data_IF_442383807135
#
_entry.id   IF_442383807135
#
_cell.length_a   1.000
_cell.length_b   1.000
_cell.length_c   1.000
_cell.angle_alpha   90.00
_cell.angle_beta   90.00
_cell.angle_gamma   90.00
#
_symmetry.space_group_name_H-M   'P 1'
#
loop_
_entity.id
_entity.type
_entity.pdbx_description
1 polymer ?
#
# COMPACT_ATOMS: atom_id res chain seq x y z
N UNK A 1 11.05 -18.12 3.53
CA UNK A 1 9.97 -17.35 2.87
C UNK A 1 9.08 -17.40 4.06
N UNK A 2 8.98 -15.83 4.64
CA UNK A 2 7.68 -15.87 5.47
C UNK A 2 6.54 -16.17 5.02
N UNK A 3 5.70 -17.16 5.62
CA UNK A 3 4.39 -17.77 5.61
C UNK A 3 3.16 -16.21 6.20
N UNK A 4 2.90 -15.68 5.23
CA UNK A 4 1.59 -14.86 5.31
C UNK A 4 0.55 -15.83 6.13
N UNK A 5 0.56 -15.49 7.71
CA UNK A 5 -0.14 -15.99 8.67
C UNK A 5 -1.88 -14.96 8.26
N UNK A 6 -2.51 -15.86 7.25
CA UNK A 6 -4.08 -15.53 6.75
C UNK A 6 -5.16 -15.32 7.59
N UNK A 7 -4.84 -15.52 9.32
CA UNK A 7 -5.54 -15.43 10.09
C UNK A 7 -5.57 -14.13 10.67
N UNK A 8 -4.41 -13.15 10.57
CA UNK A 8 -4.46 -11.72 11.21
C UNK A 8 -4.88 -10.83 10.03
N UNK A 9 -5.19 -11.15 8.67
CA UNK A 9 -5.58 -10.29 7.39
C UNK A 9 -6.86 -10.40 7.31
N UNK A 10 -7.53 -9.29 7.16
CA UNK A 10 -9.24 -9.65 7.11
C UNK A 10 -9.85 -10.16 5.80
N UNK A 11 -10.70 -11.19 5.89
CA UNK A 11 -10.98 -11.82 4.63
C UNK A 11 -10.91 -11.51 3.38
N UNK A 12 -11.68 -9.78 3.13
CA UNK A 12 -11.55 -9.47 1.71
C UNK A 12 -10.61 -8.95 1.00
N UNK A 13 -9.16 -8.79 2.50
CA UNK A 13 -8.06 -8.91 1.75
C UNK A 13 -6.74 -9.65 1.83
N UNK A 14 -7.33 -11.15 2.32
CA UNK A 14 -6.75 -11.97 1.90
C UNK A 14 -6.30 -12.46 0.45
N UNK A 15 -7.23 -12.55 -0.82
CA UNK A 15 -7.58 -12.46 -2.22
C UNK A 15 -6.09 -11.28 -2.60
N UNK A 16 -5.91 -10.48 -2.24
CA UNK A 16 -5.25 -8.97 -2.29
C UNK A 16 -3.93 -9.47 -1.88
N UNK A 17 -3.78 -10.04 -1.29
CA UNK A 17 -2.45 -10.52 -0.65
C UNK A 17 -1.57 -11.09 -1.59
N UNK A 18 -2.81 -12.13 -2.11
CA UNK A 18 -2.36 -13.40 -2.72
C UNK A 18 -2.10 -12.87 -4.03
N UNK A 19 -3.21 -12.07 -4.79
CA UNK A 19 -3.00 -11.15 -5.87
C UNK A 19 -1.12 -10.48 -6.13
N UNK A 20 -1.29 -9.84 -4.99
CA UNK A 20 0.16 -8.98 -4.77
C UNK A 20 1.47 -10.37 -5.16
N UNK A 21 1.69 -10.61 -4.02
CA UNK A 21 2.30 -11.99 -4.13
C UNK A 21 2.84 -13.18 -5.36
N UNK A 22 1.19 -13.08 -6.35
CA UNK A 22 1.72 -14.07 -7.36
C UNK A 22 1.84 -12.81 -8.71
N UNK A 23 2.14 -11.52 -8.12
CA UNK A 23 2.62 -10.57 -9.49
C UNK A 23 1.39 -10.37 -10.24
N UNK A 24 0.12 -10.34 -10.05
CA UNK A 24 -1.00 -10.05 -10.52
C UNK A 24 -1.24 -8.22 -10.70
N UNK A 25 -0.73 -8.31 -11.78
CA UNK A 25 -1.39 -7.03 -12.60
C UNK A 25 -3.07 -6.82 -12.40
N UNK A 26 -3.84 -5.45 -12.06
CA UNK A 26 -3.13 -4.33 -12.00
C UNK A 26 -1.89 -4.27 -9.96
N UNK A 27 -2.85 -5.12 -9.69
CA UNK A 27 -2.19 -5.04 -7.75
C UNK A 27 -1.14 -5.18 -7.48
N UNK A 28 -0.01 -5.76 -8.44
CA UNK A 28 0.84 -5.91 -8.24
C UNK A 28 2.29 -4.49 -8.60
N UNK A 29 1.33 -3.97 -9.78
CA UNK A 29 1.99 -2.32 -9.96
C UNK A 29 1.76 -1.54 -9.17
N UNK A 30 0.86 -2.01 -9.11
CA UNK A 30 0.07 -0.07 -7.74
C UNK A 30 0.85 -0.74 -6.50
N UNK A 31 1.68 -1.45 -6.10
CA UNK A 31 2.24 -1.54 -4.97
C UNK A 31 3.65 -1.46 -5.12
N UNK A 32 3.94 -1.77 -5.99
CA UNK A 32 5.64 -1.71 -6.60
C UNK A 32 5.48 -0.22 -6.62
N UNK A 33 4.63 0.64 -7.50
CA UNK A 33 4.66 2.42 -7.29
C UNK A 33 4.47 2.49 -6.22
N UNK A 34 3.80 2.19 -5.45
CA UNK A 34 4.02 2.88 -4.48
C UNK A 34 5.04 2.75 -3.31
N UNK A 35 5.37 1.30 -3.05
CA UNK A 35 7.14 1.22 -2.52
C UNK A 35 7.96 2.48 -3.51
N UNK A 36 8.32 2.47 -4.21
CA UNK A 36 9.38 3.27 -5.35
C UNK A 36 8.97 4.90 -4.68
N UNK A 37 7.79 5.23 -4.76
CA UNK A 37 7.31 6.31 -4.21
C UNK A 37 7.75 6.86 -2.75
N UNK A 38 7.25 6.18 -1.70
CA UNK A 38 7.51 5.91 -0.38
C UNK A 38 9.66 5.84 -0.17
N UNK A 39 9.89 5.12 -0.84
CA UNK A 39 11.27 4.86 -1.11
C UNK A 39 11.85 6.70 -1.65
N UNK A 40 11.96 7.15 -3.16
CA UNK A 40 12.30 8.54 -2.76
C UNK A 40 11.80 9.49 -1.69
N UNK A 41 10.22 9.47 -1.39
CA UNK A 41 10.38 10.27 -0.21
C UNK A 41 10.93 10.16 1.07
N UNK A 42 10.85 8.99 1.13
CA UNK A 42 12.44 8.94 2.41
C UNK A 42 13.59 9.03 2.30
N UNK A 43 14.12 8.98 1.18
CA UNK A 43 15.58 9.61 0.95
C UNK A 43 15.10 11.10 0.64
N UNK A 44 14.27 11.70 0.18
CA UNK A 44 14.84 13.23 0.07
C UNK A 44 14.72 13.71 1.66
N UNK A 45 13.45 13.40 2.44
CA UNK A 45 13.49 14.19 3.83
C UNK A 45 14.64 14.06 4.71
N UNK A 46 15.75 12.93 4.05
CA UNK A 46 16.71 12.68 4.57
C UNK A 46 16.65 11.43 5.67
N UNK A 47 17.60 10.45 5.79
CA UNK A 47 17.60 9.70 6.49
C UNK A 47 17.87 9.28 8.07
N UNK A 48 16.87 9.45 8.46
CA UNK A 48 16.87 10.07 9.93
C UNK A 48 15.91 10.22 10.89
N UNK A 49 15.40 10.69 10.34
CA UNK A 49 13.32 11.20 10.42
C UNK A 49 12.47 10.13 10.50
N UNK A 50 11.43 9.85 11.04
CA UNK A 50 9.99 9.24 10.57
C UNK A 50 9.63 10.10 10.19
N UNK A 51 8.79 9.65 8.73
CA UNK A 51 8.38 10.71 7.85
C UNK A 51 6.76 9.93 7.93
N UNK A 52 5.84 10.91 7.49
CA UNK A 52 4.40 10.05 6.91
C UNK A 52 3.84 10.44 5.51
N UNK A 53 4.11 9.12 5.05
CA UNK A 53 3.29 9.15 3.31
C UNK A 53 2.32 8.88 3.25
N UNK A 54 1.56 10.23 2.78
CA UNK A 54 0.13 9.99 2.68
C UNK A 54 -0.53 9.48 1.00
N UNK A 55 -1.45 8.05 0.94
CA UNK A 55 -1.96 8.10 -0.10
C UNK A 55 -3.16 8.64 -0.12
N UNK A 56 -3.79 8.99 -1.80
CA UNK A 56 -4.85 9.43 -1.66
C UNK A 56 -5.82 8.09 -2.97
N UNK A 57 -6.31 7.86 -2.65
CA UNK A 57 -6.52 6.37 -3.51
C UNK A 57 -7.22 7.05 -5.26
N UNK A 58 -8.10 8.26 -4.83
CA UNK A 58 -8.23 8.97 -6.04
C UNK A 58 -7.33 9.27 -7.50
N UNK A 59 -6.40 10.12 -6.23
CA UNK A 59 -5.18 10.17 -7.27
C UNK A 59 -4.31 8.88 -7.26
N UNK A 60 -4.16 8.48 -6.55
CA UNK A 60 -3.66 7.26 -7.06
C UNK A 60 -4.33 6.18 -8.31
N UNK A 61 -5.62 6.56 -8.02
CA UNK A 61 -6.38 5.79 -9.53
C UNK A 61 -6.16 6.31 -10.47
N UNK A 62 -5.80 7.51 -10.68
CA UNK A 62 -6.04 8.81 -12.11
C UNK A 62 -4.06 8.29 -12.51
N UNK A 63 -3.39 8.62 -11.62
CA UNK A 63 -1.83 8.05 -11.75
C UNK A 63 -1.84 6.63 -12.51
N UNK A 64 -2.58 5.37 -12.12
CA UNK A 64 -2.44 4.17 -12.72
C UNK A 64 -3.29 4.19 -13.99
N UNK A 65 -4.47 4.89 -13.75
CA UNK A 65 -5.12 4.65 -15.41
C UNK A 65 -4.59 5.25 -16.66
N UNK A 66 -3.41 5.92 -16.05
CA UNK A 66 -2.60 6.66 -17.10
C UNK A 66 -1.77 5.46 -17.79
N UNK A 67 -1.44 4.87 -16.91
CA UNK A 67 0.38 4.14 -16.55
C UNK A 67 -0.38 2.64 -17.13
N UNK A 68 -0.97 2.27 -16.52
CA UNK A 68 -1.88 0.45 -17.13
C UNK A 68 -2.96 0.68 -17.88
N UNK A 69 -2.86 0.46 -19.02
CA UNK A 69 -4.08 0.32 -20.11
C UNK A 69 -4.85 -0.45 -19.97
N UNK A 70 -4.43 -1.82 -19.68
CA UNK A 70 -5.70 -2.84 -19.46
C UNK A 70 -6.13 -3.76 -18.90
N UNK A 71 -6.45 -3.15 -17.60
CA UNK A 71 -7.93 -3.29 -16.36
C UNK A 71 -8.54 -2.16 -16.28
N UNK A 72 -9.74 -2.10 -15.87
CA UNK A 72 -10.62 -0.79 -15.71
C UNK A 72 -10.12 -0.85 -13.63
N UNK A 73 -9.53 0.06 -13.18
CA UNK A 73 -8.92 0.19 -12.00
C UNK A 73 -9.73 0.60 -11.13
N UNK A 74 -10.94 0.19 -9.72
CA UNK A 74 -11.64 0.95 -8.64
C UNK A 74 -11.50 1.59 -8.01
N UNK A 75 -11.21 2.41 -7.16
CA UNK A 75 -10.69 3.30 -6.22
C UNK A 75 -11.22 1.98 -5.02
N UNK A 76 -12.34 1.37 -4.97
CA UNK A 76 -12.25 0.27 -3.44
C UNK A 76 -11.28 -0.60 -3.63
N UNK A 77 -11.05 -1.31 -5.44
CA UNK A 77 -9.72 -2.36 -5.28
C UNK A 77 -8.39 -1.25 -5.43
N UNK A 78 -7.86 -0.19 -5.54
CA UNK A 78 -6.78 0.10 -4.78
C UNK A 78 -7.08 0.60 -3.48
N UNK A 79 -7.68 1.11 -2.79
CA UNK A 79 -8.02 0.89 -1.22
C UNK A 79 -7.81 -0.48 -0.58
N UNK A 80 -8.50 -1.61 -1.00
CA UNK A 80 -8.00 -3.33 -0.82
C UNK A 80 -6.16 -3.40 -1.04
N UNK A 81 -6.27 -2.95 -2.07
CA UNK A 81 -4.74 -3.35 -2.82
C UNK A 81 -3.69 -2.67 -1.46
N UNK A 82 -4.07 -1.34 -1.47
CA UNK A 82 -3.26 -0.30 -0.02
C UNK A 82 -3.52 -1.28 0.72
N UNK A 83 -4.52 -1.60 1.79
CA UNK A 83 -4.93 -2.05 3.07
C UNK A 83 -4.09 -3.51 3.24
N UNK A 84 -3.83 -4.82 1.78
CA UNK A 84 -3.35 -5.53 1.66
C UNK A 84 -1.92 -5.31 1.67
N UNK A 85 -1.43 -4.65 1.11
CA UNK A 85 0.03 -4.21 0.85
C UNK A 85 0.48 -3.76 2.83
N UNK A 86 -0.25 -3.37 3.24
CA UNK A 86 -0.04 -2.47 4.67
C UNK A 86 -0.24 -4.04 5.66
N UNK A 87 -1.14 -4.64 5.51
CA UNK A 87 -1.94 -5.74 6.61
C UNK A 87 -0.50 -7.25 5.99
N UNK A 88 -0.58 -7.31 4.80
CA UNK A 88 0.75 -8.41 4.04
C UNK A 88 2.09 -8.27 4.85
N UNK A 89 2.60 -6.90 4.85
CA UNK A 89 3.88 -6.56 5.36
C UNK A 89 4.04 -6.22 6.64
N UNK A 90 2.67 -6.87 7.88
CA UNK A 90 2.24 -6.95 9.02
C UNK A 90 2.61 -5.54 9.61
N UNK A 91 2.14 -4.48 9.09
CA UNK A 91 1.92 -2.97 9.98
C UNK A 91 0.86 -3.32 10.44
N UNK A 92 1.17 -2.50 11.81
CA UNK A 92 -0.25 -2.36 12.66
C UNK A 92 -0.70 -1.13 12.46
N UNK A 93 -1.83 -1.01 12.55
CA UNK A 93 -3.20 0.37 12.49
C UNK A 93 -3.10 0.90 13.66
N UNK A 94 -2.63 2.13 13.63
CA UNK A 94 -2.27 3.07 15.07
C UNK A 94 -1.13 3.68 15.29
N UNK A 95 0.14 2.79 14.77
CA UNK A 95 1.39 2.25 15.03
C UNK A 95 2.41 2.47 13.96
N UNK A 96 2.24 1.48 12.75
CA UNK A 96 2.75 1.83 11.46
C UNK A 96 2.19 2.56 10.30
N UNK A 97 0.73 2.63 10.69
CA UNK A 97 -0.32 3.48 9.64
C UNK A 97 -1.81 4.09 10.16
N UNK A 98 -2.49 4.97 9.71
CA UNK A 98 -3.65 4.94 10.48
C UNK A 98 -4.70 5.50 9.27
N UNK A 99 -6.05 5.37 8.56
CA UNK A 99 -6.76 5.80 7.55
C UNK A 99 -7.55 6.58 8.20
N UNK A 100 -7.39 7.88 7.45
CA UNK A 100 -8.37 8.89 7.83
C UNK A 100 -9.88 9.05 6.91
N UNK A 101 -10.64 9.47 7.34
CA UNK A 101 -12.03 9.72 6.33
C UNK A 101 -12.47 10.83 6.17
N UNK A 102 -12.74 11.66 4.65
CA UNK A 102 -13.56 12.85 4.98
C UNK A 102 -14.56 12.79 4.63
N UNK A 103 -14.97 13.90 5.23
CA UNK A 103 -16.77 14.40 5.12
C UNK A 103 -17.93 13.98 3.83
N UNK A 104 -17.12 13.68 3.16
CA UNK A 104 -17.59 12.76 1.72
C UNK A 104 -17.35 11.48 1.94
N UNK A 105 -16.70 10.73 2.47
CA UNK A 105 -16.67 9.15 3.06
C UNK A 105 -15.68 8.90 2.12
N UNK A 106 -14.51 9.91 1.46
CA UNK A 106 -13.42 9.48 1.27
C UNK A 106 -11.55 9.31 1.90
N UNK A 107 -11.31 8.03 1.87
CA UNK A 107 -10.14 7.49 2.68
C UNK A 107 -9.06 7.76 2.07
N UNK A 108 -8.04 8.42 3.00
CA UNK A 108 -6.57 9.09 2.76
C UNK A 108 -5.87 7.47 3.96
N UNK A 109 -4.87 6.95 3.20
CA UNK A 109 -3.80 6.41 4.08
C UNK A 109 -2.82 6.93 4.39
N UNK A 110 -2.29 6.80 5.87
CA UNK A 110 -1.03 7.68 6.20
C UNK A 110 -0.39 6.49 6.46
N UNK A 111 1.23 6.57 6.11
CA UNK A 111 2.27 5.33 6.81
C UNK A 111 3.16 6.03 7.34
N UNK A 112 3.24 5.80 8.28
CA UNK A 112 4.86 5.55 8.97
C UNK A 112 6.08 5.26 7.47
N UNK A 113 6.78 6.41 6.91
CA UNK A 113 7.91 5.61 6.47
C UNK A 113 9.46 5.37 7.10
N UNK A 114 9.63 4.28 7.32
CA UNK A 114 10.86 4.47 7.79
C UNK A 114 11.47 3.12 7.21
N UNK A 115 13.33 2.74 7.39
CA UNK A 115 13.65 1.68 7.10
C UNK A 115 13.37 0.57 6.95
N UNK A 116 12.45 0.29 8.73
CA UNK A 116 11.98 -0.85 9.26
C UNK A 116 10.43 -1.29 8.34
N UNK A 117 9.99 -0.40 8.08
CA UNK A 117 8.36 -0.20 7.22
C UNK A 117 8.51 -0.73 5.96
N UNK A 118 9.89 0.44 5.28
CA UNK A 118 10.76 0.05 3.96
C UNK A 118 11.16 -1.10 3.74
N UNK A 119 12.05 -1.89 4.51
CA UNK A 119 12.48 -2.99 4.46
C UNK A 119 10.95 -4.20 4.59
N UNK A 120 10.59 -4.24 5.31
CA UNK A 120 9.01 -4.75 5.42
C UNK A 120 8.34 -5.07 3.86
N UNK A 121 8.55 -3.69 3.36
CA UNK A 121 7.69 -3.96 1.96
C UNK A 121 8.53 -4.61 1.44
N UNK A 122 9.76 -4.34 1.12
CA UNK A 122 10.97 -5.09 0.33
C UNK A 122 10.80 -6.35 -0.11
N UNK A 123 10.25 -6.85 1.87
CA UNK A 123 10.07 -8.26 1.93
C UNK A 123 9.05 -8.69 1.24
N UNK A 124 8.45 -8.26 0.84
CA UNK A 124 6.77 -8.71 0.69
C UNK A 124 6.70 -8.76 -0.22
N UNK A 125 7.03 -8.57 -1.11
CA UNK A 125 7.50 -8.03 -3.04
C UNK A 125 8.08 -9.19 -3.80
#
# INVERSE_FOLDING_TARGET
MSEVRIGEVPIPLANYVFLIKYRRSPYYDIVQHLLREMEIHYERVGEGSEVFYTINPRMLQEEIEERVRSEKVTTVNICRTILALLYGCRLREGEDFYVTTTSGGRRNYHIRVNSRTLSLMRSFL
#
